data_IF_542227656069
#
_entry.id   IF_542227656069
#
_cell.length_a   1.000
_cell.length_b   1.000
_cell.length_c   1.000
_cell.angle_alpha   90.00
_cell.angle_beta   90.00
_cell.angle_gamma   90.00
#
_symmetry.space_group_name_H-M   'P 1'
#
loop_
_entity.id
_entity.type
_entity.pdbx_description
1 polymer ?
#
# COMPACT_ATOMS: atom_id res chain seq x y z
N UNK A 1 1.49 -70.05 5.46
CA UNK A 1 1.48 -68.90 6.28
C UNK A 1 1.62 -67.63 5.49
N UNK A 2 0.03 -67.37 4.75
CA UNK A 2 0.39 -65.37 4.68
C UNK A 2 -0.73 -64.74 5.58
N UNK A 3 -0.29 -63.87 6.21
CA UNK A 3 -1.32 -62.93 7.28
C UNK A 3 -1.57 -61.54 6.65
N UNK A 4 -2.60 -61.65 6.37
CA UNK A 4 -3.47 -60.20 5.88
C UNK A 4 -2.56 -59.51 7.04
N UNK A 5 -2.62 -58.11 6.65
CA UNK A 5 -2.85 -56.76 7.62
C UNK A 5 -3.76 -55.88 6.94
N UNK A 6 -4.69 -55.48 8.08
CA UNK A 6 -5.90 -54.57 7.69
C UNK A 6 -5.16 -52.74 7.78
N UNK A 7 -6.26 -52.78 6.64
CA UNK A 7 -6.21 -50.98 6.78
C UNK A 7 -6.83 -50.17 8.33
N UNK A 8 -6.00 -49.94 8.88
CA UNK A 8 -6.95 -49.68 10.39
C UNK A 8 -7.80 -47.71 9.95
N UNK A 9 -8.37 -48.18 10.30
CA UNK A 9 -9.96 -46.68 10.11
C UNK A 9 -9.21 -45.53 11.07
N UNK A 10 -8.57 -44.48 11.11
CA UNK A 10 -8.25 -43.00 11.54
C UNK A 10 -9.36 -42.60 11.94
N UNK A 11 -10.07 -42.86 13.44
CA UNK A 11 -11.10 -41.73 14.42
C UNK A 11 -10.76 -40.75 14.14
N UNK A 12 -11.76 -39.83 14.17
CA UNK A 12 -12.63 -38.68 14.22
C UNK A 12 -11.79 -38.64 16.08
N UNK A 13 -11.01 -37.78 15.84
CA UNK A 13 -10.03 -36.88 16.94
C UNK A 13 -10.06 -36.10 17.17
N UNK A 14 -11.52 -35.49 17.96
CA UNK A 14 -11.70 -33.68 18.16
C UNK A 14 -10.21 -33.39 18.74
N UNK A 15 -9.42 -32.54 18.02
CA UNK A 15 -8.50 -31.93 18.98
C UNK A 15 -8.96 -30.64 19.74
N UNK A 16 -9.50 -30.75 20.74
CA UNK A 16 -10.02 -29.58 21.83
C UNK A 16 -8.39 -28.58 22.05
N UNK A 17 -8.51 -27.26 21.22
CA UNK A 17 -7.65 -26.02 21.06
C UNK A 17 -8.08 -25.46 22.56
N UNK A 18 -7.18 -25.81 23.85
CA UNK A 18 -7.36 -24.66 24.60
C UNK A 18 -6.50 -23.54 24.55
N UNK A 19 -7.07 -22.40 24.51
CA UNK A 19 -6.29 -20.87 24.21
C UNK A 19 -7.27 -20.34 25.68
N UNK A 20 -6.43 -19.26 26.02
CA UNK A 20 -6.54 -19.03 27.35
C UNK A 20 -7.56 -17.65 26.95
N UNK A 21 -8.89 -17.75 27.29
CA UNK A 21 -10.10 -16.64 26.87
C UNK A 21 -9.47 -14.72 27.88
N UNK A 22 -9.10 -14.12 26.34
CA UNK A 22 -8.67 -13.10 26.85
C UNK A 22 -10.07 -12.16 26.40
N UNK A 23 -10.36 -11.84 28.15
CA UNK A 23 -11.82 -10.72 27.73
C UNK A 23 -11.91 -9.69 26.73
N UNK A 24 -12.41 -10.35 25.25
CA UNK A 24 -13.04 -9.35 24.03
C UNK A 24 -13.86 -8.33 24.98
N UNK A 25 -13.45 -7.44 25.10
CA UNK A 25 -13.57 -6.06 24.78
C UNK A 25 -14.64 -5.62 23.61
N UNK A 26 -16.02 -5.69 23.75
CA UNK A 26 -17.20 -5.22 22.80
C UNK A 26 -16.06 -4.16 21.88
N UNK A 27 -15.96 -4.55 20.51
CA UNK A 27 -15.90 -3.70 19.58
C UNK A 27 -17.04 -2.97 18.99
N UNK A 28 -17.71 -2.16 19.34
CA UNK A 28 -18.95 -2.04 18.81
C UNK A 28 -18.90 -0.45 17.80
N UNK A 29 -18.34 -0.10 17.68
CA UNK A 29 -17.95 0.93 16.69
C UNK A 29 -16.24 0.70 15.99
N UNK A 30 -16.22 -0.17 15.17
CA UNK A 30 -14.88 -0.14 14.44
C UNK A 30 -15.23 0.38 13.30
N UNK A 31 -15.16 1.39 12.42
CA UNK A 31 -14.86 1.59 10.98
C UNK A 31 -13.94 0.87 9.83
N UNK A 32 -14.88 0.43 8.93
CA UNK A 32 -14.69 -1.21 8.11
C UNK A 32 -13.25 -0.97 7.79
N UNK A 33 -12.64 -1.92 8.79
CA UNK A 33 -11.14 -2.13 9.20
C UNK A 33 -10.47 -2.95 7.98
N UNK A 34 -11.53 -3.76 6.76
CA UNK A 34 -11.08 -4.72 5.51
C UNK A 34 -9.93 -3.41 4.43
N UNK A 35 -9.77 -4.19 3.27
CA UNK A 35 -9.48 -3.84 2.27
C UNK A 35 -10.05 -2.78 2.00
N UNK A 36 -10.39 -1.33 1.37
CA UNK A 36 -11.52 -0.54 1.13
C UNK A 36 -12.26 -0.75 -0.42
N UNK A 37 -11.59 -1.51 -1.14
CA UNK A 37 -12.17 -1.72 -2.40
C UNK A 37 -11.34 -3.58 -2.76
N UNK A 38 -11.58 -4.16 -3.45
CA UNK A 38 -10.75 -5.36 -4.32
C UNK A 38 -11.18 -4.88 -6.15
N UNK A 39 -9.55 -5.55 -6.81
CA UNK A 39 -9.77 -5.77 -8.19
C UNK A 39 -11.04 -6.43 -8.66
N UNK A 40 -11.13 -5.69 -9.64
CA UNK A 40 -12.27 -6.75 -10.56
C UNK A 40 -12.54 -8.32 -10.68
N UNK A 41 -11.08 -8.65 -10.71
CA UNK A 41 -10.91 -9.89 -11.30
C UNK A 41 -10.94 -10.88 -9.94
N UNK A 42 -10.75 -9.79 -8.74
CA UNK A 42 -11.66 -10.66 -7.62
C UNK A 42 -13.08 -10.50 -7.16
N UNK A 43 -13.35 -9.47 -7.80
CA UNK A 43 -14.64 -9.41 -7.18
C UNK A 43 -15.85 -10.04 -8.21
N UNK A 44 -15.41 -10.60 -9.41
CA UNK A 44 -15.72 -11.50 -10.24
C UNK A 44 -15.63 -13.00 -10.32
N UNK A 45 -14.70 -13.51 -9.10
CA UNK A 45 -15.07 -15.10 -8.52
C UNK A 45 -15.92 -15.14 -7.79
N UNK A 46 -16.87 -16.38 -8.52
CA UNK A 46 -18.00 -17.08 -8.14
C UNK A 46 -17.59 -18.34 -7.91
N UNK A 47 -18.51 -19.22 -7.37
CA UNK A 47 -18.38 -20.91 -7.14
C UNK A 47 -19.60 -21.22 -7.54
N UNK A 48 -19.93 -22.33 -8.27
CA UNK A 48 -21.18 -22.77 -8.23
C UNK A 48 -21.73 -23.98 -7.48
N UNK A 49 -22.83 -23.73 -6.86
CA UNK A 49 -22.82 -25.09 -5.76
C UNK A 49 -23.40 -26.19 -6.90
N UNK A 50 -22.31 -27.20 -6.27
CA UNK A 50 -22.60 -28.15 -6.87
C UNK A 50 -24.18 -29.52 -6.69
N UNK A 51 -24.92 -28.90 -5.94
CA UNK A 51 -26.01 -29.83 -5.52
C UNK A 51 -27.53 -29.03 -6.33
N UNK A 52 -27.54 -27.68 -6.19
CA UNK A 52 -28.69 -26.74 -6.51
C UNK A 52 -28.05 -25.31 -7.94
N UNK A 53 -27.16 -25.70 -8.48
CA UNK A 53 -26.65 -24.86 -9.73
C UNK A 53 -26.36 -23.55 -8.69
N UNK A 54 -26.74 -22.90 -7.46
CA UNK A 54 -26.36 -21.20 -7.53
C UNK A 54 -25.25 -20.90 -7.17
N UNK A 55 -25.41 -19.66 -8.07
CA UNK A 55 -23.89 -19.55 -8.09
C UNK A 55 -23.63 -18.71 -7.06
N UNK A 56 -22.05 -18.94 -5.86
CA UNK A 56 -22.22 -18.07 -4.61
C UNK A 56 -20.65 -16.90 -4.73
N UNK A 57 -21.04 -15.81 -4.22
CA UNK A 57 -20.11 -15.05 -4.14
C UNK A 57 -19.38 -14.82 -2.90
N UNK A 58 -18.28 -14.70 -2.86
CA UNK A 58 -17.81 -14.99 -1.01
C UNK A 58 -18.06 -13.22 -0.23
N UNK A 59 -18.36 -13.61 0.60
CA UNK A 59 -18.34 -12.09 1.93
C UNK A 59 -16.60 -11.31 1.66
N UNK A 60 -16.22 -10.90 0.85
CA UNK A 60 -14.56 -10.56 0.68
C UNK A 60 -14.56 -9.17 2.45
N UNK A 61 -15.38 -8.79 2.69
CA UNK A 61 -15.60 -8.11 3.66
C UNK A 61 -15.83 -8.48 5.06
N UNK A 62 -16.12 -9.96 5.40
CA UNK A 62 -16.45 -10.55 6.40
C UNK A 62 -15.13 -10.46 7.28
N UNK A 63 -15.20 -10.02 8.14
CA UNK A 63 -14.43 -10.30 9.85
C UNK A 63 -14.45 -11.40 10.15
N UNK A 64 -12.62 -12.09 10.38
CA UNK A 64 -12.83 -13.18 11.06
C UNK A 64 -12.29 -13.16 12.40
N UNK A 65 -12.59 -14.28 12.99
CA UNK A 65 -11.26 -14.25 14.67
C UNK A 65 -10.33 -14.23 14.37
N UNK A 66 -9.85 -15.20 13.40
CA UNK A 66 -8.37 -15.09 13.15
C UNK A 66 -7.71 -14.50 12.22
N UNK A 67 -6.28 -14.15 12.31
CA UNK A 67 -5.85 -13.69 10.78
C UNK A 67 -5.70 -14.43 9.68
N UNK A 68 -5.60 -14.12 8.08
CA UNK A 68 -5.40 -15.25 7.58
C UNK A 68 -3.78 -15.08 7.20
N UNK A 69 -3.33 -16.16 7.24
CA UNK A 69 -1.85 -16.05 6.69
C UNK A 69 -1.33 -17.49 7.27
N UNK A 70 0.22 -17.88 6.79
CA UNK A 70 0.60 -19.52 7.35
C UNK A 70 0.32 -19.90 8.82
N UNK A 71 -0.24 -20.99 9.29
CA UNK A 71 -0.63 -21.11 10.05
C UNK A 71 0.95 -21.96 10.40
N UNK A 72 1.41 -21.62 11.64
CA UNK A 72 2.63 -22.16 12.35
C UNK A 72 1.85 -23.73 12.63
N UNK A 73 2.25 -24.88 12.32
CA UNK A 73 2.21 -26.09 12.81
C UNK A 73 2.93 -26.59 13.94
N UNK A 74 2.45 -27.45 14.62
CA UNK A 74 3.10 -27.65 16.06
C UNK A 74 4.47 -28.44 15.59
N UNK A 75 5.49 -28.01 15.85
CA UNK A 75 6.82 -28.79 15.26
C UNK A 75 7.06 -30.40 15.69
N UNK A 76 6.88 -31.46 14.81
CA UNK A 76 7.33 -32.54 14.95
C UNK A 76 9.03 -33.27 15.48
N UNK A 77 9.56 -32.21 14.56
CA UNK A 77 11.21 -32.56 14.93
C UNK A 77 12.18 -31.29 15.23
N UNK A 78 11.28 -30.11 15.79
CA UNK A 78 12.14 -28.77 16.09
C UNK A 78 12.26 -28.10 14.34
N UNK A 79 11.48 -28.46 13.54
CA UNK A 79 11.34 -27.72 12.60
C UNK A 79 10.08 -26.73 12.52
N UNK A 80 10.02 -25.65 12.71
CA UNK A 80 8.58 -24.77 11.98
C UNK A 80 8.44 -24.90 10.65
N UNK A 81 7.00 -25.60 10.83
CA UNK A 81 6.61 -25.70 9.43
C UNK A 81 5.25 -25.18 9.51
N UNK A 82 4.49 -24.39 8.14
CA UNK A 82 3.74 -23.60 8.11
C UNK A 82 2.53 -24.14 7.07
N UNK A 83 1.33 -24.27 7.29
CA UNK A 83 0.42 -24.63 6.50
C UNK A 83 -0.48 -23.38 5.79
N UNK A 84 -0.72 -23.22 4.65
CA UNK A 84 -1.06 -21.81 4.12
C UNK A 84 -2.27 -22.31 3.51
N UNK A 85 -3.41 -21.71 4.54
CA UNK A 85 -4.75 -22.05 3.32
C UNK A 85 -5.09 -22.49 1.81
N UNK A 86 -5.63 -23.36 1.61
CA UNK A 86 -6.34 -23.41 0.16
C UNK A 86 -7.68 -23.33 -0.40
N UNK A 87 -8.39 -23.57 0.49
CA UNK A 87 -9.90 -22.94 0.41
C UNK A 87 -10.49 -22.82 1.65
N UNK A 88 -11.60 -21.79 1.21
CA UNK A 88 -12.42 -21.37 1.80
C UNK A 88 -13.86 -22.04 1.66
N UNK A 89 -14.29 -22.05 3.07
CA UNK A 89 -15.79 -22.77 2.82
C UNK A 89 -17.41 -21.83 2.84
N UNK A 90 -18.16 -22.21 1.65
CA UNK A 90 -19.10 -20.82 1.25
C UNK A 90 -20.24 -21.84 1.90
N UNK A 91 -21.17 -21.76 2.29
CA UNK A 91 -22.35 -22.06 2.56
C UNK A 91 -23.85 -22.10 1.59
N UNK A 92 -23.69 -22.41 0.73
CA UNK A 92 -25.25 -21.97 0.06
C UNK A 92 -26.47 -22.17 0.57
N UNK A 93 -27.34 -21.91 0.37
CA UNK A 93 -29.03 -21.19 0.68
C UNK A 93 -29.46 -22.87 0.94
N UNK A 94 -29.33 -23.88 -0.05
CA UNK A 94 -29.63 -24.85 0.05
C UNK A 94 -28.89 -25.81 0.97
N UNK A 95 -28.32 -25.10 1.86
CA UNK A 95 -27.43 -25.62 2.91
C UNK A 95 -26.16 -27.04 2.49
N UNK A 96 -25.88 -26.73 1.42
CA UNK A 96 -24.31 -27.34 0.91
C UNK A 96 -23.47 -26.34 1.23
N UNK A 97 -22.23 -27.37 1.97
CA UNK A 97 -20.94 -26.76 1.64
C UNK A 97 -20.53 -26.68 0.73
N UNK A 98 -19.90 -25.56 -0.07
CA UNK A 98 -19.13 -25.65 -1.10
C UNK A 98 -17.78 -25.07 -0.99
N UNK A 99 -16.73 -25.31 -1.47
CA UNK A 99 -15.44 -25.10 -1.02
C UNK A 99 -14.83 -24.02 -2.27
N UNK A 100 -14.25 -22.65 -1.93
CA UNK A 100 -14.31 -21.57 -2.45
C UNK A 100 -12.56 -21.89 -2.45
N UNK A 101 -11.77 -21.67 -4.18
CA UNK A 101 -10.52 -21.97 -4.06
C UNK A 101 -9.67 -20.50 -3.80
N UNK A 102 -8.47 -20.50 -2.69
CA UNK A 102 -7.66 -19.25 -2.36
C UNK A 102 -6.67 -18.84 -3.15
N UNK A 103 -6.05 -20.49 -4.37
CA UNK A 103 -5.03 -20.24 -5.23
C UNK A 103 -3.73 -19.60 -4.91
N UNK A 104 -3.22 -19.90 -3.13
CA UNK A 104 -2.37 -19.54 -3.10
C UNK A 104 -1.14 -19.58 -3.66
N UNK A 105 -0.22 -18.27 -3.75
CA UNK A 105 1.66 -18.18 -4.37
C UNK A 105 2.59 -18.40 -3.59
N UNK A 106 3.12 -19.57 -4.15
CA UNK A 106 5.24 -18.99 -3.90
C UNK A 106 5.08 -17.44 -4.32
N UNK A 107 6.09 -16.92 -3.34
CA UNK A 107 7.01 -15.83 -3.84
C UNK A 107 8.02 -15.70 -3.54
N UNK A 108 9.27 -15.37 -4.48
CA UNK A 108 10.21 -16.01 -4.70
C UNK A 108 11.45 -14.69 -4.72
N UNK A 109 10.83 -14.06 -5.20
CA UNK A 109 11.66 -12.56 -5.02
C UNK A 109 11.29 -11.15 -4.01
N UNK A 110 11.89 -10.64 -3.24
CA UNK A 110 11.30 -9.13 -2.90
C UNK A 110 11.20 -8.07 -3.75
N UNK A 111 10.51 -7.08 -3.97
CA UNK A 111 9.97 -6.05 -4.60
C UNK A 111 9.47 -5.01 -3.38
N UNK A 112 10.80 -4.17 -3.54
CA UNK A 112 11.11 -3.07 -2.31
C UNK A 112 9.57 -1.45 -2.52
N UNK A 113 9.25 -1.42 -1.99
CA UNK A 113 8.04 0.15 -2.35
C UNK A 113 8.50 0.67 -0.79
N UNK A 114 8.34 2.20 -1.43
CA UNK A 114 8.98 3.61 -0.40
C UNK A 114 7.97 4.66 -0.90
N UNK A 115 7.22 5.06 0.38
CA UNK A 115 6.42 6.00 0.31
C UNK A 115 5.96 7.21 0.97
N UNK A 116 5.41 8.16 0.27
CA UNK A 116 5.44 9.21 0.70
C UNK A 116 4.17 10.29 0.72
N UNK A 117 3.64 10.93 1.36
CA UNK A 117 1.99 11.91 1.24
C UNK A 117 2.08 12.88 1.19
N UNK A 118 1.19 13.60 0.48
CA UNK A 118 0.74 15.65 0.56
C UNK A 118 -0.97 15.59 0.60
N UNK A 119 -0.55 16.53 1.56
CA UNK A 119 -2.20 17.30 1.19
C UNK A 119 -2.51 18.63 1.14
N UNK A 120 -3.60 18.58 0.35
CA UNK A 120 -3.94 19.89 0.31
C UNK A 120 -5.48 20.31 0.49
N UNK A 121 -5.52 21.48 1.07
CA UNK A 121 -7.48 22.13 1.06
C UNK A 121 -7.58 22.65 0.05
N UNK A 122 -8.92 22.84 -0.83
CA UNK A 122 -9.15 22.79 -1.93
C UNK A 122 -10.82 23.14 -1.57
N UNK A 123 -11.27 24.65 -1.62
CA UNK A 123 -12.60 25.16 -1.85
C UNK A 123 -13.66 24.26 -1.11
N UNK A 124 -13.23 23.43 -0.27
CA UNK A 124 -13.96 22.77 0.62
C UNK A 124 -14.44 21.37 0.77
N UNK A 125 -13.02 20.91 0.24
CA UNK A 125 -12.30 19.63 0.13
C UNK A 125 -11.25 19.43 0.52
N UNK A 126 -10.53 18.43 1.56
CA UNK A 126 -9.37 17.64 1.67
C UNK A 126 -8.69 17.12 0.38
N UNK A 127 -7.65 16.84 0.32
CA UNK A 127 -7.39 15.91 -1.09
C UNK A 127 -5.87 15.30 -0.21
N UNK A 128 -6.22 14.13 0.32
CA UNK A 128 -4.98 13.46 0.83
C UNK A 128 -4.52 12.63 -0.98
N UNK A 129 -3.31 12.81 -0.69
CA UNK A 129 -2.88 12.20 -2.02
C UNK A 129 -1.24 11.58 -1.80
N UNK A 130 -0.83 10.18 -1.98
CA UNK A 130 0.21 9.60 -1.66
C UNK A 130 0.82 8.25 -2.60
N UNK A 131 1.77 8.27 -2.59
CA UNK A 131 2.77 7.52 -3.45
C UNK A 131 3.30 6.40 -3.09
N UNK A 132 3.50 5.00 -3.88
CA UNK A 132 4.74 4.41 -3.68
C UNK A 132 5.50 4.19 -4.68
N UNK A 133 6.64 4.10 -4.71
CA UNK A 133 7.79 4.03 -5.85
C UNK A 133 8.36 2.67 -5.46
N UNK A 134 8.75 2.03 -6.09
CA UNK A 134 9.38 0.72 -6.05
C UNK A 134 9.84 0.12 -7.13
N UNK A 135 10.28 -1.41 -6.79
CA UNK A 135 11.12 -2.16 -7.72
C UNK A 135 11.69 -3.12 -7.40
N UNK A 136 12.45 -4.40 -7.86
CA UNK A 136 13.05 -5.13 -7.43
C UNK A 136 14.46 -4.44 -7.07
N UNK A 137 15.69 -5.50 -6.30
CA UNK A 137 16.62 -4.72 -5.52
C UNK A 137 17.79 -4.13 -7.06
N UNK A 138 17.67 -4.08 -7.90
CA UNK A 138 18.44 -3.76 -9.08
C UNK A 138 17.97 -2.47 -9.27
N UNK A 139 16.84 -1.93 -9.97
CA UNK A 139 15.83 -1.04 -10.52
C UNK A 139 16.23 0.29 -9.15
N UNK A 140 16.04 -0.66 -7.71
CA UNK A 140 16.24 0.29 -6.85
C UNK A 140 17.24 0.80 -6.45
N UNK A 141 18.14 0.26 -7.03
CA UNK A 141 19.36 0.63 -6.48
C UNK A 141 19.92 1.62 -7.71
N UNK A 142 19.70 1.25 -8.86
CA UNK A 142 19.51 2.23 -9.79
C UNK A 142 19.50 3.65 -9.90
N UNK A 143 18.10 3.37 -9.51
CA UNK A 143 17.52 4.65 -8.50
C UNK A 143 18.15 5.22 -7.82
N UNK A 144 19.06 5.04 -6.78
CA UNK A 144 19.63 5.38 -5.55
C UNK A 144 20.91 6.10 -6.17
N UNK A 145 21.83 5.37 -6.89
CA UNK A 145 23.00 5.97 -7.64
C UNK A 145 22.48 7.12 -8.63
N UNK A 146 21.54 6.84 -9.36
CA UNK A 146 21.24 8.61 -9.77
C UNK A 146 20.62 9.55 -9.35
N UNK A 147 20.22 9.05 -7.79
CA UNK A 147 19.49 10.86 -7.16
C UNK A 147 20.84 11.12 -6.43
N UNK A 148 21.56 10.33 -6.02
CA UNK A 148 23.06 10.63 -5.61
C UNK A 148 23.85 11.08 -6.72
N UNK A 149 24.25 10.61 -7.92
CA UNK A 149 24.80 11.74 -8.92
C UNK A 149 24.42 12.96 -9.28
N UNK A 150 22.84 12.88 -9.41
CA UNK A 150 21.83 13.92 -9.19
C UNK A 150 22.08 15.04 -8.26
N UNK A 151 22.20 14.73 -6.64
CA UNK A 151 22.70 15.72 -5.97
C UNK A 151 23.81 15.96 -5.60
N UNK A 152 24.71 15.46 -6.61
CA UNK A 152 26.18 15.62 -6.68
C UNK A 152 26.37 16.73 -7.64
N UNK A 153 25.75 16.79 -8.88
CA UNK A 153 25.76 17.57 -9.87
C UNK A 153 25.37 19.04 -9.30
N UNK A 154 24.45 18.82 -8.78
CA UNK A 154 24.26 20.49 -8.34
C UNK A 154 24.76 20.91 -7.04
N UNK A 155 25.44 20.27 -5.84
CA UNK A 155 25.71 20.40 -5.17
C UNK A 155 27.13 19.40 -4.58
N UNK A 156 28.41 19.90 -6.03
CA UNK A 156 29.35 19.17 -5.69
C UNK A 156 29.79 18.70 -4.47
N UNK A 157 30.39 20.19 -3.45
CA UNK A 157 31.11 20.05 -2.53
C UNK A 157 30.62 19.49 -1.14
N UNK A 158 29.35 19.15 -1.28
CA UNK A 158 28.75 18.49 -0.06
C UNK A 158 28.14 16.83 -0.51
N UNK A 159 28.50 16.50 0.41
CA UNK A 159 28.43 14.56 0.29
C UNK A 159 26.40 14.43 0.49
N UNK A 160 26.39 13.72 -0.87
CA UNK A 160 25.14 14.17 -1.17
C UNK A 160 23.91 12.70 -0.40
N UNK A 161 25.04 12.03 0.81
CA UNK A 161 24.18 11.74 1.63
C UNK A 161 24.05 12.15 2.69
N UNK A 162 24.90 13.49 3.34
CA UNK A 162 24.51 14.27 4.61
C UNK A 162 23.21 15.01 4.23
N UNK A 163 22.69 15.36 3.09
CA UNK A 163 21.21 15.91 2.71
C UNK A 163 20.03 15.28 2.05
N UNK A 164 18.87 15.72 2.20
CA UNK A 164 17.72 15.12 1.62
C UNK A 164 16.89 16.32 0.64
N UNK A 165 16.23 15.54 -0.61
CA UNK A 165 15.14 16.67 -1.00
C UNK A 165 14.38 16.48 -0.01
N UNK A 166 13.54 18.04 0.56
CA UNK A 166 11.96 18.10 0.93
C UNK A 166 11.73 18.85 -0.12
N UNK A 167 10.50 18.95 -0.21
CA UNK A 167 10.22 19.10 -2.02
C UNK A 167 9.77 20.91 -1.08
N UNK A 168 8.82 20.59 -0.02
CA UNK A 168 8.00 21.89 0.50
C UNK A 168 9.35 22.94 0.88
N UNK A 169 10.62 22.48 1.29
CA UNK A 169 11.70 23.20 1.37
C UNK A 169 12.05 23.93 0.77
N UNK A 170 12.34 23.47 -0.50
CA UNK A 170 13.17 23.46 -1.60
C UNK A 170 12.05 24.89 -2.58
N UNK A 171 10.66 25.11 -2.21
CA UNK A 171 10.09 25.42 -3.00
C UNK A 171 9.41 26.87 -2.26
N UNK A 172 9.27 27.08 -0.89
CA UNK A 172 8.80 28.12 -0.39
C UNK A 172 10.10 28.79 -0.16
N UNK A 173 10.16 29.98 -0.17
CA UNK A 173 11.09 31.08 -0.53
C UNK A 173 11.36 31.26 0.67
N UNK A 174 10.39 31.69 2.14
CA UNK A 174 10.91 31.36 3.35
C UNK A 174 12.07 29.94 3.72
N UNK A 175 11.45 29.14 3.64
CA UNK A 175 12.95 28.31 4.16
C UNK A 175 13.64 28.00 3.76
N UNK A 176 13.59 27.84 1.92
CA UNK A 176 14.47 27.98 1.37
C UNK A 176 15.90 28.77 1.49
N UNK A 177 15.88 30.14 2.10
CA UNK A 177 16.39 30.84 2.41
C UNK A 177 17.38 30.78 3.86
N UNK A 178 16.65 29.86 4.48
CA UNK A 178 16.56 29.43 5.77
C UNK A 178 18.03 28.28 5.86
N UNK A 179 17.70 26.87 4.62
CA UNK A 179 18.11 26.20 4.95
C UNK A 179 20.08 26.34 4.14
N UNK A 180 20.63 26.11 4.23
CA UNK A 180 22.17 25.74 3.96
C UNK A 180 22.49 25.43 2.30
N UNK A 181 21.52 24.67 1.89
CA UNK A 181 22.11 23.90 0.91
C UNK A 181 20.66 24.51 0.01
N UNK A 182 19.55 24.36 0.19
CA UNK A 182 18.67 24.98 -0.40
C UNK A 182 18.63 26.51 -1.19
N UNK A 183 19.30 27.37 -0.32
CA UNK A 183 19.80 28.65 -0.63
C UNK A 183 20.34 28.99 -1.71
N UNK A 184 21.01 27.94 -1.80
CA UNK A 184 22.28 27.78 -2.96
C UNK A 184 21.37 27.77 -4.59
N UNK A 185 20.09 27.28 -4.68
CA UNK A 185 19.28 26.73 -5.80
C UNK A 185 18.61 28.43 -6.10
N UNK A 186 18.90 28.74 -7.47
CA UNK A 186 18.14 29.48 -8.24
C UNK A 186 16.78 29.09 -8.53
N UNK A 187 15.81 30.15 -8.84
CA UNK A 187 14.40 29.57 -8.83
C UNK A 187 14.27 28.74 -10.25
N UNK A 188 15.14 28.45 -10.84
CA UNK A 188 15.43 28.21 -12.48
C UNK A 188 15.53 26.87 -12.44
N UNK A 189 17.24 26.62 -11.47
CA UNK A 189 17.49 25.50 -10.63
C UNK A 189 17.04 24.66 -10.61
N UNK A 190 15.52 24.88 -9.69
CA UNK A 190 14.55 24.01 -8.79
C UNK A 190 13.46 23.51 -9.80
N UNK A 191 13.39 24.06 -10.89
CA UNK A 191 12.35 23.76 -11.59
C UNK A 191 13.28 22.01 -12.44
N UNK A 192 14.74 23.22 -13.22
CA UNK A 192 15.43 21.78 -13.61
C UNK A 192 16.09 20.43 -12.81
N UNK A 193 15.74 20.88 -11.65
CA UNK A 193 16.89 19.83 -10.42
C UNK A 193 15.16 18.85 -10.48
N UNK A 194 13.84 19.17 -10.17
CA UNK A 194 12.59 18.52 -10.41
C UNK A 194 12.71 17.82 -11.62
N UNK A 195 12.50 18.15 -12.58
CA UNK A 195 12.72 17.83 -14.05
C UNK A 195 13.55 16.46 -13.89
N UNK A 196 14.71 16.80 -13.82
CA UNK A 196 15.50 15.58 -13.41
C UNK A 196 14.88 14.60 -12.21
N UNK A 197 14.77 14.53 -11.67
CA UNK A 197 13.70 14.02 -10.59
C UNK A 197 12.99 13.13 -11.49
N UNK A 198 12.12 14.01 -12.27
CA UNK A 198 10.96 13.34 -12.93
C UNK A 198 11.30 12.53 -13.95
N UNK A 199 12.60 12.58 -14.55
CA UNK A 199 13.18 12.15 -15.16
C UNK A 199 13.53 10.05 -14.95
N UNK A 200 14.57 10.38 -13.74
CA UNK A 200 14.82 8.97 -13.34
C UNK A 200 13.62 8.45 -12.99
N UNK A 201 12.67 8.21 -12.33
CA UNK A 201 11.45 8.02 -12.65
C UNK A 201 10.88 7.42 -14.06
N UNK A 202 10.94 8.38 -15.00
CA UNK A 202 10.28 7.96 -16.67
C UNK A 202 11.25 6.63 -17.64
N UNK A 203 12.06 6.92 -17.08
CA UNK A 203 13.28 5.99 -17.30
C UNK A 203 13.23 4.49 -17.72
N UNK A 204 12.25 4.67 -16.20
CA UNK A 204 12.61 3.07 -15.98
C UNK A 204 10.85 2.45 -15.40
N UNK A 205 9.85 3.25 -16.32
CA UNK A 205 8.71 2.62 -16.05
C UNK A 205 8.23 1.67 -16.20
N UNK A 206 9.26 0.45 -17.22
CA UNK A 206 9.13 -1.16 -17.50
C UNK A 206 9.83 -1.32 -16.15
N UNK A 207 10.45 -1.21 -15.51
CA UNK A 207 11.01 -1.69 -14.42
C UNK A 207 11.11 -1.59 -12.95
N UNK A 208 9.98 -0.14 -12.96
CA UNK A 208 9.90 0.28 -11.62
C UNK A 208 8.12 0.30 -11.17
N UNK A 209 7.65 0.38 -10.35
CA UNK A 209 6.74 0.55 -9.30
C UNK A 209 6.00 2.22 -9.70
N UNK A 210 5.47 2.32 -10.56
CA UNK A 210 4.78 3.99 -9.67
C UNK A 210 3.40 3.75 -9.99
N UNK A 211 2.95 3.79 -8.52
CA UNK A 211 1.90 3.66 -8.26
C UNK A 211 1.35 5.15 -7.31
N UNK A 212 0.23 5.27 -7.25
CA UNK A 212 -0.86 6.92 -7.03
C UNK A 212 -1.93 6.63 -6.11
N UNK A 213 -2.45 7.29 -5.35
CA UNK A 213 -3.77 7.30 -4.81
C UNK A 213 -4.03 8.87 -4.91
N UNK A 214 -5.16 9.05 -4.96
CA UNK A 214 -5.96 10.37 -4.20
C UNK A 214 -7.41 10.10 -3.88
N UNK A 215 -7.61 10.60 -2.61
CA UNK A 215 -9.20 10.37 -2.08
C UNK A 215 -9.57 11.98 -1.40
N UNK A 216 -10.07 12.61 -2.31
CA UNK A 216 -10.81 13.58 -1.89
C UNK A 216 -11.84 13.52 -0.61
N UNK A 217 -12.07 14.39 0.42
CA UNK A 217 -13.35 14.58 0.92
C UNK A 217 -13.57 15.72 0.87
N UNK A 218 -14.73 16.20 1.12
CA UNK A 218 -15.81 17.50 1.66
C UNK A 218 -15.11 17.26 2.71
N UNK A 219 -14.53 19.39 3.30
CA UNK A 219 -14.28 19.07 4.48
C UNK A 219 -15.79 19.34 5.47
N UNK A 220 -15.65 18.89 6.07
CA UNK A 220 -16.57 18.75 7.62
C UNK A 220 -16.48 19.86 8.12
N UNK A 221 -17.02 20.32 9.35
CA UNK A 221 -17.47 21.52 10.59
C UNK A 221 -15.65 21.58 11.14
N UNK A 222 -15.15 22.39 11.79
CA UNK A 222 -13.93 22.65 12.44
C UNK A 222 -13.53 21.38 13.20
N UNK A 223 -14.56 21.13 13.40
CA UNK A 223 -14.15 19.85 14.97
C UNK A 223 -14.36 18.50 14.18
N UNK A 224 -14.72 18.41 12.85
CA UNK A 224 -14.72 17.48 12.20
C UNK A 224 -13.86 17.03 11.45
N UNK A 225 -13.15 17.62 10.97
CA UNK A 225 -12.06 17.71 9.67
C UNK A 225 -10.79 16.51 10.45
N UNK A 226 -10.30 16.81 11.52
CA UNK A 226 -9.26 16.29 11.84
C UNK A 226 -9.60 14.41 12.09
N UNK A 227 -10.80 14.13 12.41
CA UNK A 227 -11.21 12.79 11.89
C UNK A 227 -11.69 12.85 10.34
N UNK A 228 -12.27 13.34 9.37
CA UNK A 228 -12.39 13.29 8.10
C UNK A 228 -11.34 13.24 7.51
N UNK A 229 -10.19 13.78 8.03
CA UNK A 229 -8.22 13.55 7.38
C UNK A 229 -8.14 12.29 7.83
N UNK A 230 -8.13 11.82 9.09
CA UNK A 230 -7.85 10.68 9.56
C UNK A 230 -8.40 9.20 8.95
N UNK A 231 -9.48 9.54 9.06
CA UNK A 231 -10.17 7.97 7.99
C UNK A 231 -9.89 8.65 6.25
N UNK A 232 -9.59 9.67 5.78
CA UNK A 232 -9.30 9.58 3.99
C UNK A 232 -7.95 8.78 4.22
N UNK A 233 -6.95 9.50 5.27
CA UNK A 233 -5.44 8.84 4.98
C UNK A 233 -5.86 7.34 5.38
N UNK A 234 -6.11 6.86 6.42
CA UNK A 234 -6.46 5.20 6.41
C UNK A 234 -6.97 4.61 5.00
N UNK A 235 -7.93 5.46 4.65
CA UNK A 235 -8.59 4.60 3.45
C UNK A 235 -7.37 4.74 2.21
N UNK A 236 -6.54 5.61 2.23
CA UNK A 236 -6.00 5.70 1.14
C UNK A 236 -4.82 5.19 0.84
N UNK A 237 -4.01 5.01 2.37
CA UNK A 237 -3.00 3.81 2.70
C UNK A 237 -3.39 2.55 2.42
N UNK A 238 -4.90 2.04 3.29
CA UNK A 238 -5.10 0.91 2.79
C UNK A 238 -5.10 0.01 1.71
N UNK A 239 -5.50 0.97 0.90
CA UNK A 239 -5.93 0.84 -0.76
C UNK A 239 -4.72 0.88 -1.67
N UNK A 240 -3.75 1.93 -1.77
CA UNK A 240 -2.75 1.66 -2.31
C UNK A 240 -2.34 0.52 -1.89
N UNK A 241 -1.73 0.16 -0.51
CA UNK A 241 -1.01 -0.89 -0.05
C UNK A 241 -1.50 -2.31 -1.00
N UNK A 242 -2.72 -2.30 -0.86
CA UNK A 242 -3.88 -3.72 -1.27
C UNK A 242 -3.53 -3.82 -2.39
N UNK A 243 -3.55 -2.76 -2.93
CA UNK A 243 -3.32 -2.70 -4.82
C UNK A 243 -1.82 -3.30 -5.15
N UNK A 244 -0.70 -2.67 -4.11
CA UNK A 244 0.37 -2.96 -4.38
C UNK A 244 0.86 -4.43 -4.28
N UNK A 245 0.32 -5.22 -3.17
CA UNK A 245 0.26 -6.21 -2.68
C UNK A 245 -0.36 -7.01 -3.91
N UNK A 246 -2.08 -7.09 -4.01
CA UNK A 246 -2.30 -7.82 -5.25
C UNK A 246 -1.37 -8.17 -6.36
N UNK A 247 -0.77 -6.36 -7.15
CA UNK A 247 -0.05 -6.60 -8.38
C UNK A 247 1.28 -7.57 -8.22
N UNK A 248 1.98 -7.24 -7.12
CA UNK A 248 3.28 -7.89 -6.91
C UNK A 248 2.90 -9.07 -6.52
N UNK A 249 1.81 -10.21 -5.11
CA UNK A 249 2.01 -11.28 -5.69
C UNK A 249 0.99 -11.76 -6.71
N UNK A 250 0.58 -11.60 -7.35
CA UNK A 250 0.08 -11.76 -8.84
C UNK A 250 1.85 -12.52 -9.50
N UNK A 251 2.17 -11.84 -9.43
CA UNK A 251 3.65 -11.60 -10.56
C UNK A 251 4.64 -12.59 -9.40
N UNK A 252 4.61 -13.70 -8.17
CA UNK A 252 5.32 -13.80 -7.67
C UNK A 252 6.22 -12.94 -6.49
N UNK A 253 6.15 -11.77 -6.84
CA UNK A 253 6.84 -11.38 -5.57
C UNK A 253 6.34 -10.57 -4.08
N UNK A 254 7.36 -10.95 -3.25
CA UNK A 254 7.09 -10.42 -1.80
C UNK A 254 7.80 -8.76 -1.20
N UNK A 255 5.97 -8.59 -1.47
CA UNK A 255 6.44 -6.87 -0.82
C UNK A 255 7.09 -6.37 -0.09
N UNK A 256 7.68 -5.46 -0.04
CA UNK A 256 8.47 -5.26 1.70
C UNK A 256 8.12 -3.12 1.42
N UNK A 257 7.73 -2.79 2.17
CA UNK A 257 7.07 -1.53 2.26
C UNK A 257 7.76 -0.28 3.15
N UNK A 258 9.12 0.47 2.85
CA UNK A 258 9.45 1.63 3.68
C UNK A 258 9.05 2.68 3.62
N UNK A 259 8.40 3.51 4.99
CA UNK A 259 7.71 4.01 4.96
C UNK A 259 8.31 5.33 5.81
N UNK A 260 7.98 6.81 5.15
CA UNK A 260 8.55 7.88 6.56
C UNK A 260 7.67 8.08 7.42
N UNK A 261 8.44 8.10 8.69
CA UNK A 261 8.10 8.07 10.35
C UNK A 261 7.08 9.42 10.18
N UNK A 262 5.93 9.79 10.67
CA UNK A 262 5.48 10.86 10.86
C UNK A 262 5.86 11.39 12.20
N UNK A 263 6.84 10.59 13.28
CA UNK A 263 7.24 11.44 14.17
C UNK A 263 8.61 11.13 14.12
N UNK A 264 9.61 11.56 14.83
CA UNK A 264 11.01 11.33 15.68
C UNK A 264 10.84 9.96 16.16
N UNK A 265 12.12 9.28 15.34
CA UNK A 265 12.25 8.07 15.65
C UNK A 265 12.97 7.78 16.98
N UNK A 266 12.36 7.44 18.26
CA UNK A 266 13.16 6.73 19.67
C UNK A 266 13.34 5.63 19.72
N UNK A 267 13.05 4.94 19.33
CA UNK A 267 13.02 3.27 19.34
C UNK A 267 12.92 2.28 17.59
N UNK A 268 13.92 1.63 17.88
CA UNK A 268 13.48 0.87 16.74
C UNK A 268 13.60 -1.07 17.49
N UNK A 269 12.45 -1.63 16.25
CA UNK A 269 11.68 -0.99 15.19
C UNK A 269 10.53 0.44 15.57
N UNK A 270 10.57 0.95 15.02
CA UNK A 270 9.41 2.39 15.16
C UNK A 270 8.10 1.73 14.27
N UNK A 271 7.31 1.63 15.75
CA UNK A 271 5.55 1.55 15.10
C UNK A 271 4.51 2.19 15.14
N UNK A 272 4.55 2.99 14.31
CA UNK A 272 3.29 3.86 14.19
C UNK A 272 2.15 3.35 14.13
N UNK A 273 1.19 3.74 15.20
CA UNK A 273 -0.02 2.77 15.22
C UNK A 273 -1.08 2.96 14.17
N UNK A 274 -0.85 4.27 13.46
CA UNK A 274 -2.19 3.99 12.47
C UNK A 274 -1.62 3.43 11.45
N UNK A 275 -0.61 2.96 10.68
CA UNK A 275 0.05 2.28 9.42
C UNK A 275 -0.06 1.13 9.87
N UNK A 276 0.39 0.43 11.25
CA UNK A 276 0.74 -0.74 11.72
C UNK A 276 -1.00 -1.43 12.24
N UNK A 277 -1.89 -0.73 12.59
CA UNK A 277 -3.26 -0.86 12.63
C UNK A 277 -3.93 -1.62 11.30
N UNK A 278 -4.13 -0.25 10.53
CA UNK A 278 -4.11 -0.46 9.30
C UNK A 278 -4.02 -1.47 8.13
N UNK A 279 -2.50 -2.08 8.68
CA UNK A 279 -2.16 -3.15 7.92
C UNK A 279 -2.85 -4.81 8.57
N UNK A 280 -2.64 -4.84 10.16
CA UNK A 280 -3.16 -5.69 10.75
C UNK A 280 -3.95 -6.17 10.68
N UNK A 281 -5.19 -5.01 10.74
CA UNK A 281 -6.39 -5.35 10.76
C UNK A 281 -6.85 -5.45 9.36
N UNK A 282 -6.01 -5.52 8.05
CA UNK A 282 -6.65 -5.56 6.82
C UNK A 282 -6.48 -7.78 6.71
N UNK A 283 -5.93 -8.11 7.27
CA UNK A 283 -5.37 -9.51 7.18
C UNK A 283 -6.57 -10.43 8.21
N UNK A 284 -7.72 -9.77 8.98
CA UNK A 284 -8.86 -10.58 9.40
C UNK A 284 -9.94 -10.67 8.29
N UNK A 285 -9.63 -9.93 6.73
CA UNK A 285 -10.76 -10.25 5.67
C UNK A 285 -10.16 -10.97 5.21
N UNK A 286 -11.23 -11.89 4.41
CA UNK A 286 -10.97 -12.77 3.10
C UNK A 286 -10.69 -12.13 1.59
N UNK A 287 -11.18 -10.92 1.40
CA UNK A 287 -10.73 -9.42 0.73
C UNK A 287 -8.83 -9.69 0.89
N UNK A 288 -7.92 -9.45 2.08
CA UNK A 288 -6.62 -9.56 1.95
C UNK A 288 -5.85 -10.40 1.61
N UNK A 289 -6.60 -11.70 2.24
CA UNK A 289 -6.07 -12.88 1.72
C UNK A 289 -6.07 -13.34 0.19
N UNK A 290 -6.80 -13.33 -0.72
CA UNK A 290 -7.33 -13.15 -1.95
C UNK A 290 -6.40 -12.09 -2.53
N UNK A 291 -6.06 -10.98 -2.03
CA UNK A 291 -5.02 -9.66 -2.29
C UNK A 291 -3.69 -10.62 -2.08
N UNK A 292 -3.30 -10.96 -0.93
CA UNK A 292 -1.87 -11.72 -0.91
C UNK A 292 -1.45 -12.73 -2.04
N UNK A 293 -2.77 -13.25 -2.11
CA UNK A 293 -2.75 -15.08 -2.55
C UNK A 293 -2.17 -16.06 -1.70
N UNK A 294 -2.35 -15.76 -0.54
CA UNK A 294 -2.47 -16.48 0.33
C UNK A 294 -0.99 -16.27 1.40
N UNK A 295 -0.14 -15.41 0.87
CA UNK A 295 0.55 -15.30 1.99
C UNK A 295 0.69 -14.17 2.70
N UNK A 296 1.54 -13.97 3.92
CA UNK A 296 2.28 -13.49 4.88
C UNK A 296 2.40 -12.16 4.32
N UNK A 297 2.47 -11.37 4.65
CA UNK A 297 2.98 -9.19 3.92
C UNK A 297 3.67 -9.12 5.30
N UNK A 298 4.79 -8.84 5.20
CA UNK A 298 5.38 -7.81 6.41
C UNK A 298 4.38 -6.57 6.50
N UNK A 299 4.14 -5.90 7.94
CA UNK A 299 3.88 -4.61 7.62
C UNK A 299 4.84 -3.77 7.24
N UNK A 300 4.02 -2.51 7.11
CA UNK A 300 5.41 -1.52 6.29
C UNK A 300 6.41 -1.11 7.86
N UNK A 301 7.78 -1.04 7.11
CA UNK A 301 8.52 -0.44 7.67
C UNK A 301 8.89 1.05 8.38
N UNK A 302 8.58 1.94 8.73
CA UNK A 302 9.09 3.43 9.41
C UNK A 302 10.09 3.35 9.52
N UNK A 303 10.69 4.47 8.75
CA UNK A 303 12.24 5.23 8.25
C UNK A 303 12.35 6.61 9.22
N UNK A 304 13.41 6.91 9.36
CA UNK A 304 13.75 8.62 9.61
C UNK A 304 13.28 9.64 8.06
N UNK A 305 12.38 10.46 7.74
CA UNK A 305 11.94 10.98 7.33
C UNK A 305 12.77 11.15 6.10
N UNK A 306 12.52 10.71 4.78
CA UNK A 306 13.94 10.63 3.67
C UNK A 306 15.39 10.24 3.77
N UNK A 307 15.13 9.17 4.78
CA UNK A 307 16.73 8.28 5.32
C UNK A 307 16.84 7.64 3.76
N UNK A 308 16.54 6.93 3.06
CA UNK A 308 16.44 6.59 1.63
C UNK A 308 16.53 7.32 0.59
N UNK A 309 17.02 7.45 -0.76
CA UNK A 309 16.95 8.19 -1.86
C UNK A 309 15.32 8.24 -2.51
N UNK A 310 14.85 6.84 -2.39
CA UNK A 310 13.59 6.49 -3.15
C UNK A 310 12.23 6.96 -2.19
N UNK A 311 13.12 7.03 -0.77
CA UNK A 311 11.84 7.69 -0.32
C UNK A 311 11.87 9.76 -0.56
N UNK A 312 13.00 10.17 -0.95
CA UNK A 312 13.26 11.40 -1.23
C UNK A 312 12.39 11.47 -2.65
N UNK A 313 12.42 10.87 -3.40
CA UNK A 313 11.79 10.85 -4.75
C UNK A 313 10.18 10.71 -5.21
N UNK A 314 9.44 9.54 -3.76
CA UNK A 314 8.54 8.98 -3.84
C UNK A 314 7.63 10.67 -2.65
N UNK A 315 8.71 11.58 -1.96
CA UNK A 315 7.98 13.25 -1.60
C UNK A 315 8.06 13.94 -2.73
N UNK A 316 9.12 13.92 -3.95
CA UNK A 316 8.90 14.58 -5.12
C UNK A 316 7.54 14.60 -5.55
N UNK A 317 7.49 13.45 -6.05
CA UNK A 317 6.36 12.90 -6.82
C UNK A 317 4.73 12.91 -6.62
N UNK A 318 4.52 12.72 -4.56
CA UNK A 318 3.37 13.19 -4.27
C UNK A 318 3.27 14.53 -4.33
N UNK A 319 3.88 15.04 -4.04
CA UNK A 319 3.99 16.78 -3.72
C UNK A 319 3.62 17.04 -5.45
N UNK A 320 4.06 16.74 -6.34
CA UNK A 320 3.62 17.43 -7.76
C UNK A 320 2.54 17.19 -8.44
N UNK A 321 1.98 15.43 -7.84
CA UNK A 321 0.69 14.90 -8.07
C UNK A 321 -0.39 15.74 -7.04
N UNK A 322 -0.21 15.82 -6.06
CA UNK A 322 -0.69 16.85 -4.69
C UNK A 322 -1.06 18.49 -5.52
N UNK A 323 -0.10 18.84 -6.15
CA UNK A 323 0.14 20.35 -6.60
C UNK A 323 -0.71 20.87 -7.87
N UNK A 324 -0.34 19.42 -8.70
CA UNK A 324 -1.08 19.40 -10.41
C UNK A 324 -2.19 19.31 -10.20
N UNK A 325 -2.64 18.48 -9.14
CA UNK A 325 -4.33 18.56 -9.04
C UNK A 325 -5.26 19.83 -8.07
N UNK A 326 -4.18 20.27 -7.33
CA UNK A 326 -4.37 21.84 -6.64
C UNK A 326 -4.48 22.80 -7.69
N UNK A 327 -3.53 22.77 -8.52
CA UNK A 327 -3.45 24.33 -9.34
C UNK A 327 -4.94 23.64 -10.68
N UNK A 328 -5.29 22.67 -11.04
CA UNK A 328 -5.59 22.63 -12.94
C UNK A 328 -7.53 22.81 -11.72
N UNK A 329 -7.41 22.60 -10.39
CA UNK A 329 -8.79 22.45 -9.59
C UNK A 329 -8.57 24.18 -9.75
N UNK A 330 -8.02 25.37 -9.83
CA UNK A 330 -7.92 26.65 -9.91
C UNK A 330 -8.25 27.11 -11.08
N UNK A 331 -7.79 26.25 -12.67
CA UNK A 331 -7.58 26.68 -13.42
C UNK A 331 -5.64 27.13 -13.71
N UNK A 332 -4.83 27.03 -12.80
CA UNK A 332 -3.48 27.47 -12.72
C UNK A 332 -2.59 26.71 -13.19
N UNK A 333 -1.48 26.93 -13.93
CA UNK A 333 -0.49 26.27 -14.33
C UNK A 333 0.63 25.38 -12.90
N UNK A 334 0.56 24.42 -13.42
CA UNK A 334 1.66 23.60 -11.79
C UNK A 334 3.04 24.43 -11.98
N UNK A 335 3.92 23.87 -10.94
CA UNK A 335 5.09 24.44 -11.41
C UNK A 335 6.13 23.51 -12.20
N UNK A 336 5.68 22.25 -12.78
CA UNK A 336 6.14 21.40 -13.45
C UNK A 336 4.73 20.16 -14.21
N UNK A 337 4.67 20.02 -15.41
CA UNK A 337 3.80 19.30 -15.54
C UNK A 337 4.10 17.64 -15.15
N UNK A 338 3.15 16.90 -15.17
CA UNK A 338 2.85 16.05 -14.15
C UNK A 338 3.09 14.62 -15.30
N UNK A 339 2.99 14.56 -16.61
CA UNK A 339 3.69 14.14 -17.33
C UNK A 339 4.75 13.53 -17.79
N UNK A 340 5.65 14.76 -17.28
CA UNK A 340 7.33 14.47 -16.57
C UNK A 340 7.76 13.68 -16.55
N UNK A 341 7.04 12.48 -15.30
CA UNK A 341 7.25 11.89 -14.70
C UNK A 341 7.30 10.17 -15.10
N UNK A 342 6.14 10.26 -16.35
CA UNK A 342 6.43 8.97 -17.02
C UNK A 342 4.95 8.12 -16.93
N UNK A 343 4.75 7.06 -16.86
CA UNK A 343 3.71 6.35 -16.46
C UNK A 343 3.44 5.84 -15.39
N UNK A 344 1.85 6.13 -14.99
CA UNK A 344 1.70 5.88 -13.36
C UNK A 344 0.66 4.59 -13.62
N UNK A 345 -0.25 3.92 -11.98
CA UNK A 345 -0.81 3.81 -11.97
C UNK A 345 -1.85 4.52 -11.06
N UNK A 346 -2.62 5.31 -11.76
CA UNK A 346 -3.57 5.90 -10.43
C UNK A 346 -4.68 5.35 -10.15
N UNK A 347 -4.70 5.88 -8.96
CA UNK A 347 -5.71 5.44 -8.19
C UNK A 347 -7.26 6.83 -7.67
N UNK A 348 -7.95 6.53 -7.37
CA UNK A 348 -8.91 8.05 -7.10
C UNK A 348 -10.15 6.99 -6.19
N UNK A 349 -10.05 7.16 -5.06
CA UNK A 349 -11.12 7.27 -4.46
C UNK A 349 -12.42 8.01 -4.83
N UNK A 350 -13.58 7.66 -4.57
CA UNK A 350 -15.03 7.93 -5.61
C UNK A 350 -15.90 8.10 -4.14
N UNK A 351 -16.60 8.59 -3.74
CA UNK A 351 -17.95 8.65 -2.76
C UNK A 351 -18.73 7.23 -2.96
N UNK A 352 -18.31 6.16 -2.17
CA UNK A 352 -19.11 5.08 -1.42
C UNK A 352 -18.10 4.08 -1.99
N UNK A 353 -16.92 4.12 -1.35
CA UNK A 353 -15.84 3.12 -1.49
C UNK A 353 -15.56 2.76 -3.05
N UNK A 354 -15.63 3.42 -4.03
CA UNK A 354 -15.34 3.34 -5.50
C UNK A 354 -13.69 3.18 -5.48
N UNK A 355 -13.16 2.63 -6.06
CA UNK A 355 -11.58 3.07 -6.24
C UNK A 355 -11.92 2.99 -8.02
N UNK A 356 -11.55 3.77 -9.01
CA UNK A 356 -11.10 4.38 -10.04
C UNK A 356 -9.86 3.83 -10.59
N UNK A 357 -9.36 2.95 -11.76
CA UNK A 357 -8.07 2.82 -11.57
C UNK A 357 -7.72 3.35 -12.86
N UNK A 358 -6.87 3.78 -13.19
CA UNK A 358 -6.40 4.77 -14.51
C UNK A 358 -4.66 4.65 -14.64
N UNK A 359 -4.33 4.34 -15.68
CA UNK A 359 -2.95 3.83 -16.39
C UNK A 359 -2.54 5.00 -17.30
N UNK A 360 -1.52 5.57 -17.12
CA UNK A 360 -0.95 6.94 -17.78
C UNK A 360 -0.41 7.62 -17.39
N UNK A 361 0.09 8.80 -18.11
CA UNK A 361 0.78 9.95 -17.96
C UNK A 361 0.09 11.15 -17.37
N UNK A 362 -0.70 10.81 -17.22
CA UNK A 362 -1.83 12.13 -16.57
C UNK A 362 -2.89 11.58 -15.92
N UNK A 363 -3.30 12.62 -14.91
CA UNK A 363 -4.25 12.43 -13.65
C UNK A 363 -5.21 12.52 -14.57
N UNK A 364 -6.69 11.48 -14.84
CA UNK A 364 -7.47 11.95 -15.34
C UNK A 364 -8.65 13.18 -14.66
N UNK A 365 -8.41 14.49 -15.67
CA UNK A 365 -9.50 15.75 -15.14
C UNK A 365 -10.95 15.32 -14.55
N UNK A 366 -11.49 14.45 -15.14
CA UNK A 366 -12.95 13.96 -14.56
C UNK A 366 -12.78 13.22 -13.18
N UNK A 367 -11.71 13.37 -12.84
CA UNK A 367 -11.08 12.73 -10.78
C UNK A 367 -11.74 14.54 -9.99
N UNK A 368 -11.88 15.48 -10.87
CA UNK A 368 -12.08 16.25 -9.89
C UNK A 368 -13.37 17.27 -9.61
N UNK A 369 -13.52 17.20 -8.37
CA UNK A 369 -15.47 18.23 -8.50
C UNK A 369 -14.80 19.28 -8.82
#
# INVERSE_FOLDING_TARGET
MQGHRQISKIRDTQLALTMPKKKQKKQKNRPQSGPPFLPDEVLSKFVDCPKCGASLQPDFWREFDEPFGPIELKPRDGQRMFAVQQTFTLTCQCETKVEYPLDPRTLEHPVYFFGDEADRHLKGYYLHSYTLIGGTSGPVQDMCDDIEALKRKYIPDIDPRTWRIHVKDMVSGKRRVQNAIYKRFSRESIVEFFEECAHILSQRDKYTWNMHITAPAKEGAKKERGKIEKVVRATAHKALLSQCIYQATKQSLNPQFTLDAGKDIKTFPHIESWSFDTHNESQFYLGFELLSHGNSIAAPELVKPGSHPCLELADVHAFFAANWMFKTSKGERGLMDINKFGEFKYLMIRDGNRCDYHRGTEIPRHYFP
#
